data_IF_441052295988
#
_entry.id   IF_441052295988
#
_cell.length_a   1.000
_cell.length_b   1.000
_cell.length_c   1.000
_cell.angle_alpha   90.00
_cell.angle_beta   90.00
_cell.angle_gamma   90.00
#
_symmetry.space_group_name_H-M   'P 1'
#
loop_
_entity.id
_entity.type
_entity.pdbx_description
1 polymer ?
#
# COMPACT_ATOMS: atom_id res chain seq x y z
N UNK A 1 6.59 -9.49 6.75
CA UNK A 1 7.04 -8.11 6.46
C UNK A 1 7.12 -8.16 5.02
N UNK A 2 6.63 -7.03 4.40
CA UNK A 2 6.66 -7.14 2.74
C UNK A 2 7.98 -6.02 2.73
N UNK A 3 9.02 -6.03 1.88
CA UNK A 3 9.98 -5.69 1.37
C UNK A 3 9.26 -4.19 0.91
N UNK A 4 9.76 -2.74 1.58
CA UNK A 4 9.60 -1.98 1.14
C UNK A 4 11.05 -1.12 1.18
N UNK A 5 10.69 -0.62 -0.18
CA UNK A 5 12.06 -0.24 -1.27
C UNK A 5 13.02 -1.15 -1.95
N UNK A 6 12.05 -0.49 -2.79
CA UNK A 6 12.95 -1.16 -4.55
C UNK A 6 13.81 0.35 -4.53
N UNK A 7 15.17 0.09 -4.19
CA UNK A 7 16.25 0.92 -4.31
C UNK A 7 16.33 1.73 -5.63
N UNK A 8 16.22 1.13 -6.50
CA UNK A 8 16.73 1.19 -7.60
C UNK A 8 15.60 2.92 -9.08
N UNK A 9 14.79 3.57 -8.59
CA UNK A 9 14.07 4.20 -8.96
C UNK A 9 12.83 4.08 -8.32
N UNK A 10 12.50 5.96 -7.58
CA UNK A 10 11.36 6.17 -7.07
C UNK A 10 9.93 6.11 -8.20
N UNK A 11 9.78 4.76 -8.21
CA UNK A 11 7.82 4.16 -9.31
C UNK A 11 7.10 5.42 -8.23
N UNK A 12 7.00 6.40 -8.36
CA UNK A 12 5.62 7.18 -7.89
C UNK A 12 4.48 6.36 -8.51
N UNK A 13 3.61 5.99 -7.63
CA UNK A 13 2.22 4.91 -7.52
C UNK A 13 1.53 5.70 -7.11
N UNK A 14 0.02 5.82 -7.42
CA UNK A 14 -1.27 6.34 -6.92
C UNK A 14 -1.70 5.20 -6.08
N UNK A 15 -1.70 5.48 -4.64
CA UNK A 15 -2.43 4.52 -3.93
C UNK A 15 -4.10 4.52 -4.24
N UNK A 16 -4.28 3.29 -4.46
CA UNK A 16 -5.59 3.07 -4.47
C UNK A 16 -7.07 3.65 -4.02
N UNK A 17 -6.04 3.35 -2.47
CA UNK A 17 -7.45 4.00 -1.57
C UNK A 17 -7.66 5.56 -1.23
N UNK A 18 -6.19 6.56 -1.18
CA UNK A 18 -6.65 7.68 -1.26
C UNK A 18 -6.16 8.55 -2.43
N UNK A 19 -5.87 7.88 -3.42
CA UNK A 19 -5.37 8.44 -4.88
C UNK A 19 -4.43 9.60 -4.39
N UNK A 20 -3.52 9.43 -3.46
CA UNK A 20 -2.20 9.92 -3.37
C UNK A 20 -0.79 9.21 -3.94
N UNK A 21 -0.40 9.67 -4.93
CA UNK A 21 0.89 9.76 -5.54
C UNK A 21 1.92 10.01 -5.07
N UNK A 22 2.61 8.66 -4.38
CA UNK A 22 3.50 8.59 -3.69
C UNK A 22 4.76 7.59 -3.94
N UNK A 23 6.13 7.65 -3.53
CA UNK A 23 7.15 6.55 -3.83
C UNK A 23 7.29 5.76 -2.96
N UNK A 24 6.41 5.88 -1.68
CA UNK A 24 6.46 4.98 -1.14
C UNK A 24 4.80 4.13 -0.98
N UNK A 25 4.78 3.36 -2.02
CA UNK A 25 3.63 2.92 -2.29
C UNK A 25 4.34 0.90 -2.22
N UNK A 26 3.78 0.43 -1.36
CA UNK A 26 3.33 -1.30 -1.54
C UNK A 26 3.30 -1.73 -3.15
N UNK A 27 4.33 -2.03 -3.52
CA UNK A 27 4.38 -2.97 -4.94
C UNK A 27 3.34 -3.83 -5.29
N UNK A 28 3.10 -4.86 -4.09
CA UNK A 28 2.41 -5.63 -4.12
C UNK A 28 0.73 -5.31 -3.96
N UNK A 29 0.93 -4.37 -3.40
CA UNK A 29 -0.60 -4.06 -2.73
C UNK A 29 -1.43 -2.24 -3.41
N UNK A 30 -0.18 -1.94 -3.38
CA UNK A 30 -0.26 -0.65 -4.68
C UNK A 30 -1.07 0.49 -3.61
N UNK A 31 -0.74 0.39 -2.08
CA UNK A 31 -1.09 1.27 -0.77
C UNK A 31 -0.39 1.88 -0.88
N UNK A 32 -0.51 3.09 -0.71
CA UNK A 32 0.72 4.15 0.20
C UNK A 32 1.25 3.75 1.24
N UNK A 33 2.13 3.70 2.19
CA UNK A 33 2.76 3.35 3.25
C UNK A 33 1.74 4.10 4.95
N UNK A 34 1.29 4.86 4.51
CA UNK A 34 -0.26 5.52 5.39
C UNK A 34 -1.35 4.66 5.31
N UNK A 35 -1.95 4.26 4.06
CA UNK A 35 -2.95 3.41 4.45
C UNK A 35 -2.54 1.57 4.28
N UNK A 36 -1.50 1.37 3.64
CA UNK A 36 -1.13 0.28 3.76
C UNK A 36 -1.35 -0.65 5.36
N UNK A 37 -1.05 0.01 6.54
CA UNK A 37 -1.19 -0.62 7.84
C UNK A 37 -2.63 -0.74 8.19
N UNK A 38 -3.78 -0.02 7.71
CA UNK A 38 -5.41 -0.08 7.58
C UNK A 38 -5.86 -1.17 7.20
N UNK A 39 -5.71 -0.69 5.37
CA UNK A 39 -5.95 -2.32 4.79
C UNK A 39 -5.45 -3.28 5.14
N UNK A 40 -4.34 -3.71 5.84
CA UNK A 40 -3.77 -5.33 5.68
C UNK A 40 -4.40 -5.34 7.11
N UNK A 41 -5.09 -4.48 8.36
CA UNK A 41 -5.61 -4.73 9.56
C UNK A 41 -7.03 -4.80 8.79
N UNK A 42 -8.11 -4.58 8.05
CA UNK A 42 -9.15 -5.01 6.94
C UNK A 42 -9.70 -6.16 7.02
N UNK A 43 -8.48 -6.57 5.90
CA UNK A 43 -8.42 -7.61 5.42
C UNK A 43 -8.10 -8.95 6.78
N UNK A 44 -7.31 -8.50 7.55
CA UNK A 44 -7.13 -9.69 8.70
C UNK A 44 -8.41 -9.82 9.54
N UNK A 45 -8.97 -8.60 10.06
CA UNK A 45 -10.21 -8.71 10.04
C UNK A 45 -11.72 -9.18 9.82
N UNK A 46 -11.42 -9.29 8.46
CA UNK A 46 -12.14 -9.68 7.77
C UNK A 46 -13.78 -8.80 7.46
N UNK A 47 -13.42 -7.61 7.88
CA UNK A 47 -13.98 -6.49 6.84
C UNK A 47 -14.14 -6.59 5.39
N UNK A 48 -13.27 -7.16 4.76
CA UNK A 48 -13.06 -7.06 3.84
C UNK A 48 -13.51 -8.49 3.09
N UNK A 49 -14.66 -9.33 2.82
CA UNK A 49 -15.22 -10.24 2.46
C UNK A 49 -16.81 -10.06 3.25
N UNK A 50 -17.19 -9.62 2.48
CA UNK A 50 -19.07 -9.92 1.99
C UNK A 50 -19.16 -8.94 0.65
#
# INVERSE_FOLDING_TARGET
MHEYLSPLKPRYSECKWCGKRTAYSCIRCSYCYSCHPAIEYAERTGLGAA
#
